data_IF_724991896627
#
_entry.id   IF_724991896627
#
_cell.length_a   1.000
_cell.length_b   1.000
_cell.length_c   1.000
_cell.angle_alpha   90.00
_cell.angle_beta   90.00
_cell.angle_gamma   90.00
#
_symmetry.space_group_name_H-M   'P 1'
#
loop_
_entity.id
_entity.type
_entity.pdbx_description
1 polymer ?
#
# COMPACT_ATOMS: atom_id res chain seq x y z
N UNK A 1 -9.81 -4.73 9.46
CA UNK A 1 -8.37 -4.75 9.26
C UNK A 1 -7.35 -3.26 10.15
N UNK A 2 -7.88 -2.21 9.53
CA UNK A 2 -7.73 -0.84 10.46
C UNK A 2 -7.64 -1.34 11.90
N UNK A 3 -8.79 -1.31 12.63
CA UNK A 3 -8.60 -1.44 14.10
C UNK A 3 -7.74 -2.97 14.64
N UNK A 4 -7.67 -3.56 14.03
CA UNK A 4 -6.41 -4.57 14.25
C UNK A 4 -4.90 -4.28 14.50
N UNK A 5 -5.26 -3.35 13.35
CA UNK A 5 -3.18 -2.79 13.09
C UNK A 5 -3.34 -1.59 14.04
N UNK A 6 -4.21 -0.64 14.30
CA UNK A 6 -4.25 0.29 15.58
C UNK A 6 -3.42 -0.41 16.85
N UNK A 7 -3.97 -2.00 16.85
CA UNK A 7 -4.43 -2.96 17.91
C UNK A 7 -3.13 -3.26 18.43
N UNK A 8 -2.24 -3.68 16.89
CA UNK A 8 -1.08 -3.71 16.75
C UNK A 8 -0.16 -3.27 17.47
N UNK A 9 0.19 -1.87 16.99
CA UNK A 9 0.62 -0.47 16.97
C UNK A 9 0.67 -0.28 18.65
N UNK A 10 -0.37 -0.62 19.61
CA UNK A 10 -0.33 -0.96 20.63
C UNK A 10 0.20 -1.63 21.51
N UNK A 11 0.66 -2.63 20.94
CA UNK A 11 1.27 -4.35 21.37
C UNK A 11 -0.16 -5.31 22.19
N UNK A 12 -0.76 -5.07 21.58
CA UNK A 12 -2.02 -5.66 21.74
C UNK A 12 -2.02 -6.98 21.02
N UNK A 13 -1.88 -8.54 21.61
CA UNK A 13 -1.45 -9.59 20.77
C UNK A 13 -3.12 -10.25 20.65
N UNK A 14 -4.34 -10.43 21.88
CA UNK A 14 -5.34 -10.62 21.50
C UNK A 14 -6.29 -9.87 20.58
N UNK A 15 -6.42 -8.52 20.46
CA UNK A 15 -7.03 -7.78 19.33
C UNK A 15 -6.27 -7.66 18.04
N UNK A 16 -4.97 -8.39 18.01
CA UNK A 16 -4.07 -7.99 16.43
C UNK A 16 -4.07 -9.45 16.20
N UNK A 17 -4.67 -10.49 16.66
CA UNK A 17 -4.91 -12.22 16.04
C UNK A 17 -5.25 -12.07 14.43
N UNK A 18 -6.28 -11.30 13.89
CA UNK A 18 -7.06 -11.37 12.50
C UNK A 18 -5.80 -10.50 11.68
N UNK A 19 -4.90 -9.82 12.36
CA UNK A 19 -3.47 -9.37 11.58
C UNK A 19 -2.83 -10.29 11.40
N UNK A 20 -1.89 -10.71 12.55
CA UNK A 20 -1.07 -11.42 12.50
C UNK A 20 -1.52 -13.03 11.93
N UNK A 21 -2.60 -13.50 11.76
CA UNK A 21 -3.21 -14.99 10.97
C UNK A 21 -3.21 -14.61 9.96
N UNK A 22 -3.74 -13.33 9.07
CA UNK A 22 -3.65 -13.07 8.12
C UNK A 22 -2.37 -12.59 7.14
N UNK A 23 -1.20 -12.25 8.05
CA UNK A 23 0.31 -12.09 7.39
C UNK A 23 1.15 -13.12 7.96
N UNK A 24 0.67 -14.47 8.46
CA UNK A 24 1.15 -15.50 9.36
C UNK A 24 1.98 -16.31 7.92
N UNK A 25 1.30 -16.58 6.62
CA UNK A 25 1.90 -17.61 5.64
C UNK A 25 2.86 -16.64 4.87
N UNK A 26 2.66 -15.12 4.85
CA UNK A 26 4.56 -14.53 4.75
C UNK A 26 5.32 -14.25 5.50
N UNK A 27 4.78 -14.19 6.47
CA UNK A 27 6.02 -13.87 7.65
C UNK A 27 6.90 -15.62 8.11
N UNK A 28 6.02 -16.04 7.88
CA UNK A 28 6.61 -17.88 8.51
C UNK A 28 6.92 -17.46 9.94
N UNK A 29 6.72 -16.82 10.73
CA UNK A 29 6.56 -16.76 11.89
C UNK A 29 6.22 -17.50 12.93
N UNK A 30 6.69 -18.21 13.83
CA UNK A 30 6.50 -18.91 15.20
C UNK A 30 5.49 -17.83 16.02
N UNK A 31 3.75 -18.22 16.25
CA UNK A 31 2.90 -17.09 16.94
C UNK A 31 3.40 -16.86 18.67
N UNK A 32 4.17 -18.40 18.77
CA UNK A 32 4.70 -17.80 20.16
C UNK A 32 5.59 -17.25 20.64
N UNK A 33 6.66 -16.88 19.84
CA UNK A 33 7.93 -16.58 19.63
C UNK A 33 7.07 -14.82 19.92
N UNK A 34 6.07 -14.58 18.49
CA UNK A 34 5.92 -13.39 18.32
C UNK A 34 4.79 -12.80 19.50
N UNK A 35 3.97 -13.77 20.46
CA UNK A 35 3.97 -13.39 21.58
C UNK A 35 4.38 -12.83 22.39
N UNK A 36 5.95 -13.53 22.97
CA UNK A 36 6.84 -13.58 23.71
C UNK A 36 7.62 -11.87 23.41
N UNK A 37 8.10 -11.86 21.61
CA UNK A 37 8.11 -10.49 21.21
C UNK A 37 7.67 -9.47 21.87
N UNK A 38 6.09 -9.60 21.62
CA UNK A 38 4.68 -8.28 21.49
C UNK A 38 5.48 -8.56 23.68
N UNK A 39 5.14 -9.03 24.15
CA UNK A 39 5.14 -8.68 25.60
C UNK A 39 6.55 -8.14 26.20
N UNK A 40 7.27 -8.16 25.76
CA UNK A 40 8.90 -7.67 26.16
C UNK A 40 8.59 -6.60 25.80
N UNK A 41 8.55 -6.22 24.38
CA UNK A 41 8.41 -4.93 23.74
C UNK A 41 7.11 -4.24 24.52
N UNK A 42 5.98 -4.02 24.92
CA UNK A 42 5.19 -3.44 25.62
C UNK A 42 5.62 -3.54 26.49
N UNK A 43 6.80 -4.01 27.59
CA UNK A 43 7.11 -3.43 28.98
C UNK A 43 8.64 -2.82 28.60
N UNK A 44 8.91 -2.82 27.54
CA UNK A 44 10.29 -2.10 26.89
C UNK A 44 9.55 -0.77 27.00
N UNK A 45 8.47 -0.48 26.76
CA UNK A 45 7.91 0.96 26.10
C UNK A 45 6.86 1.34 27.09
N UNK A 46 6.91 0.73 28.86
CA UNK A 46 6.50 1.63 30.08
C UNK A 46 7.43 2.01 30.20
N UNK A 47 8.53 1.77 29.99
CA UNK A 47 9.88 2.08 31.40
C UNK A 47 10.96 2.72 30.43
N UNK A 48 10.65 3.53 29.42
CA UNK A 48 11.51 4.48 28.54
C UNK A 48 10.69 5.24 27.32
N UNK A 49 10.33 6.22 27.35
CA UNK A 49 10.17 7.89 27.06
C UNK A 49 11.05 7.87 25.72
N UNK A 50 12.00 6.73 24.88
CA UNK A 50 12.69 6.72 24.01
C UNK A 50 12.01 6.43 22.95
N UNK A 51 11.69 7.23 21.69
CA UNK A 51 10.94 6.28 21.23
C UNK A 51 11.11 4.95 20.32
N UNK A 52 9.91 4.09 19.48
CA UNK A 52 9.99 3.00 19.37
C UNK A 52 11.31 2.48 18.56
N UNK A 53 11.50 3.39 17.90
CA UNK A 53 12.88 3.12 17.11
C UNK A 53 14.20 2.28 17.81
N UNK A 54 14.57 2.83 19.17
CA UNK A 54 15.18 2.03 19.46
C UNK A 54 15.11 1.19 20.29
N UNK A 55 14.34 0.83 20.58
CA UNK A 55 13.83 -0.56 21.48
C UNK A 55 13.56 -2.05 20.31
N UNK A 56 13.06 -1.81 18.75
CA UNK A 56 13.06 -2.57 17.90
C UNK A 56 13.82 -2.67 17.09
N UNK A 57 15.26 -3.30 17.53
CA UNK A 57 16.13 -3.40 16.78
C UNK A 57 15.87 -5.65 16.09
N UNK A 58 16.10 -5.33 14.48
CA UNK A 58 16.14 -6.84 14.01
C UNK A 58 16.64 -7.61 14.38
N UNK A 59 17.80 -7.31 14.85
CA UNK A 59 18.62 -8.61 15.81
C UNK A 59 17.73 -9.38 17.08
N UNK A 60 17.18 -8.13 17.81
CA UNK A 60 16.83 -8.90 19.11
C UNK A 60 15.22 -9.38 19.17
N UNK A 61 14.60 -8.58 17.82
CA UNK A 61 12.75 -8.89 17.87
C UNK A 61 12.37 -9.46 15.63
N UNK A 62 13.15 -9.88 15.43
CA UNK A 62 13.08 -10.19 14.12
C UNK A 62 11.59 -10.35 13.59
N UNK A 63 10.84 -11.11 14.63
CA UNK A 63 9.48 -11.62 13.86
C UNK A 63 8.45 -9.91 14.12
N UNK A 64 9.04 -9.31 15.50
CA UNK A 64 8.45 -8.00 15.41
C UNK A 64 8.35 -7.24 14.23
N UNK A 65 9.95 -7.20 14.15
CA UNK A 65 10.70 -6.03 13.15
C UNK A 65 9.79 -6.00 11.90
N UNK A 66 9.79 -7.17 10.85
CA UNK A 66 9.22 -7.61 10.24
C UNK A 66 7.80 -7.73 9.74
N UNK A 67 6.92 -7.55 11.06
CA UNK A 67 5.66 -7.44 10.97
C UNK A 67 5.06 -5.82 10.97
N UNK A 68 6.20 -5.04 12.03
CA UNK A 68 5.74 -3.82 12.05
C UNK A 68 6.45 -3.17 10.82
N UNK A 69 7.22 -3.93 9.80
CA UNK A 69 7.69 -3.14 8.02
C UNK A 69 6.22 -3.70 7.45
N UNK A 70 5.84 -4.26 7.76
CA UNK A 70 4.17 -4.70 7.24
C UNK A 70 3.23 -3.82 7.51
N UNK A 71 3.16 -3.69 8.69
CA UNK A 71 2.10 -2.40 9.09
C UNK A 71 2.53 -1.02 8.52
N UNK A 72 3.75 -1.16 8.60
CA UNK A 72 4.30 0.32 7.98
C UNK A 72 3.96 0.71 6.66
N UNK A 73 3.97 -0.15 5.93
CA UNK A 73 3.73 -0.53 4.46
C UNK A 73 2.53 -0.50 3.91
N UNK A 74 1.54 -1.06 4.71
CA UNK A 74 0.38 -0.66 4.45
C UNK A 74 -0.28 0.80 4.95
N UNK A 75 -0.66 1.53 3.88
CA UNK A 75 -1.03 2.88 4.49
C UNK A 75 -2.19 2.70 5.45
N UNK A 76 -1.85 3.09 6.39
CA UNK A 76 -2.95 2.41 7.85
C UNK A 76 -3.59 3.82 7.60
N UNK A 77 -3.28 5.19 6.66
CA UNK A 77 -4.11 6.13 6.41
C UNK A 77 -4.86 5.79 5.35
N UNK A 78 -5.77 6.22 5.18
CA UNK A 78 -7.05 6.08 4.00
C UNK A 78 -6.83 6.90 3.37
N UNK A 79 -6.42 8.27 3.48
CA UNK A 79 -6.53 9.34 2.77
C UNK A 79 -5.23 9.19 1.23
N UNK A 80 -4.61 8.29 1.27
CA UNK A 80 -3.72 8.24 -0.01
C UNK A 80 -4.72 7.55 -0.88
N UNK A 81 -5.34 6.66 -0.64
CA UNK A 81 -6.87 5.32 -1.48
C UNK A 81 -8.27 6.73 -1.45
N UNK A 82 -8.13 7.45 -0.73
CA UNK A 82 -9.41 8.54 -1.12
C UNK A 82 -9.18 9.12 -2.15
N UNK A 83 -7.64 9.89 -1.94
CA UNK A 83 -7.26 10.48 -3.23
C UNK A 83 -7.12 10.07 -4.41
N UNK A 84 -6.96 8.75 -4.43
CA UNK A 84 -7.01 8.08 -5.83
C UNK A 84 -8.50 7.59 -6.05
N UNK A 85 -9.11 7.08 -5.00
CA UNK A 85 -10.83 7.20 -5.81
C UNK A 85 -11.40 8.49 -5.92
N UNK A 86 -11.11 9.35 -5.40
CA UNK A 86 -11.41 10.78 -6.06
C UNK A 86 -10.98 11.22 -7.50
N UNK A 87 -9.80 10.95 -7.71
CA UNK A 87 -9.40 10.81 -9.23
C UNK A 87 -10.30 10.01 -10.10
N UNK A 88 -10.27 9.00 -9.76
CA UNK A 88 -11.48 7.52 -10.39
C UNK A 88 -12.37 8.03 -10.39
N UNK A 89 -13.00 8.79 -9.60
CA UNK A 89 -14.14 9.22 -9.49
C UNK A 89 -14.57 10.81 -10.54
N UNK A 90 -13.63 11.13 -10.92
CA UNK A 90 -13.27 12.54 -11.95
C UNK A 90 -13.02 11.92 -12.87
N UNK A 91 -12.53 10.70 -13.17
CA UNK A 91 -12.34 10.07 -14.38
C UNK A 91 -13.50 9.25 -15.10
N UNK A 92 -14.14 8.76 -14.52
CA UNK A 92 -15.68 7.77 -14.53
C UNK A 92 -16.51 8.97 -14.07
N UNK A 93 -16.91 9.34 -14.77
CA UNK A 93 -18.49 10.54 -14.52
C UNK A 93 -19.65 10.59 -15.03
N UNK A 94 -20.87 10.31 -14.95
CA UNK A 94 -21.95 10.09 -15.30
C UNK A 94 -22.41 10.09 -16.92
N UNK A 95 -21.38 11.05 -17.29
CA UNK A 95 -21.56 11.31 -18.69
C UNK A 95 -20.61 10.21 -19.38
N UNK A 96 -19.88 9.50 -18.60
CA UNK A 96 -18.66 8.56 -19.94
C UNK A 96 -18.83 7.77 -19.23
N UNK A 97 -20.09 6.79 -18.71
CA UNK A 97 -20.36 5.09 -18.57
C UNK A 97 -19.82 4.37 -19.46
N UNK A 98 -20.04 4.92 -20.72
CA UNK A 98 -19.53 3.79 -22.08
C UNK A 98 -18.02 3.71 -22.28
N UNK A 99 -17.19 4.39 -21.44
CA UNK A 99 -15.61 3.75 -21.41
C UNK A 99 -15.08 2.39 -21.50
N UNK A 100 -14.57 1.80 -21.94
CA UNK A 100 -13.74 0.40 -21.95
C UNK A 100 -13.27 0.58 -20.49
N UNK A 101 -13.29 -0.25 -19.93
CA UNK A 101 -12.35 -1.00 -18.25
C UNK A 101 -10.51 -0.63 -18.50
N UNK A 102 -9.98 -1.16 -19.87
CA UNK A 102 -8.71 -0.92 -20.19
C UNK A 102 -8.71 0.69 -20.11
N UNK A 103 -9.35 1.38 -21.23
CA UNK A 103 -9.09 2.49 -21.14
C UNK A 103 -9.12 3.39 -20.03
N UNK A 104 -10.29 2.89 -18.90
CA UNK A 104 -10.06 3.96 -17.72
C UNK A 104 -8.60 3.27 -16.98
N UNK A 105 -8.49 1.77 -16.86
CA UNK A 105 -7.22 1.65 -16.10
C UNK A 105 -5.86 2.27 -16.49
N UNK A 106 -5.69 2.81 -17.72
CA UNK A 106 -4.82 3.41 -18.50
C UNK A 106 -4.92 4.68 -18.00
N UNK A 107 -6.39 5.32 -17.66
CA UNK A 107 -5.83 6.93 -17.53
C UNK A 107 -5.75 7.22 -16.12
N UNK A 108 -6.57 5.69 -15.47
CA UNK A 108 -6.38 5.97 -13.81
C UNK A 108 -4.63 6.22 -13.16
N UNK A 109 -4.03 4.81 -13.77
CA UNK A 109 -2.37 5.41 -13.56
C UNK A 109 -1.66 6.41 -13.57
N UNK A 110 -2.22 6.56 -15.09
CA UNK A 110 -1.68 8.24 -15.30
C UNK A 110 -1.73 9.39 -14.52
N UNK A 111 -3.04 9.52 -13.76
CA UNK A 111 -3.69 10.49 -12.98
C UNK A 111 -3.42 10.30 -12.00
N UNK A 112 -3.17 9.10 -11.45
CA UNK A 112 -2.82 8.76 -9.98
C UNK A 112 -0.66 9.04 -9.55
N UNK A 113 -0.51 8.76 -10.78
CA UNK A 113 1.01 8.91 -10.92
C UNK A 113 1.66 10.14 -11.79
N UNK A 114 1.06 10.86 -11.73
CA UNK A 114 0.99 12.39 -12.39
C UNK A 114 2.32 12.77 -11.94
N UNK A 115 3.18 12.91 -10.95
CA UNK A 115 4.14 13.36 -11.15
C UNK A 115 5.44 12.60 -11.93
N UNK A 116 4.73 11.51 -12.13
CA UNK A 116 6.03 10.99 -13.05
C UNK A 116 5.18 10.75 -14.65
N UNK A 117 4.27 10.85 -14.84
CA UNK A 117 3.61 11.56 -15.81
C UNK A 117 4.06 12.73 -16.34
N UNK A 118 4.39 13.93 -15.59
CA UNK A 118 4.76 15.10 -15.89
C UNK A 118 6.34 15.06 -16.27
N UNK A 119 6.66 14.24 -15.97
CA UNK A 119 8.01 13.65 -16.39
C UNK A 119 8.48 13.44 -17.94
N UNK A 120 7.05 12.86 -18.50
CA UNK A 120 7.64 12.09 -19.64
C UNK A 120 7.67 13.53 -20.72
N UNK A 121 8.45 13.72 -21.60
CA UNK A 121 8.79 14.10 -22.33
C UNK A 121 7.60 14.44 -24.08
N UNK A 122 6.77 15.02 -24.05
CA UNK A 122 5.31 14.80 -24.95
C UNK A 122 6.19 14.79 -26.45
N UNK A 123 7.58 14.90 -27.24
CA UNK A 123 8.33 14.97 -28.14
C UNK A 123 8.22 12.89 -28.34
N UNK A 124 8.59 12.39 -27.30
CA UNK A 124 9.09 10.84 -27.58
C UNK A 124 7.57 10.02 -27.49
N UNK A 125 6.42 10.78 -26.68
CA UNK A 125 4.70 10.44 -27.15
C UNK A 125 4.68 10.45 -28.48
N UNK A 126 4.94 11.59 -29.08
CA UNK A 126 4.52 11.96 -30.50
C UNK A 126 5.48 10.89 -31.35
N UNK A 127 6.85 11.05 -31.26
CA UNK A 127 7.46 10.00 -32.28
C UNK A 127 6.70 8.53 -32.33
N UNK A 128 7.04 7.73 -30.89
CA UNK A 128 6.60 6.77 -31.12
C UNK A 128 4.81 6.85 -31.72
N UNK A 129 4.04 7.59 -31.16
CA UNK A 129 3.17 7.27 -32.03
C UNK A 129 2.75 7.41 -33.62
N UNK A 130 4.14 8.32 -33.87
CA UNK A 130 4.02 8.31 -35.90
C UNK A 130 4.74 7.06 -35.53
N UNK A 131 5.53 6.20 -35.41
CA UNK A 131 5.90 4.67 -35.41
C UNK A 131 5.11 3.76 -35.72
N UNK A 132 3.68 3.94 -34.64
CA UNK A 132 2.62 2.96 -35.17
C UNK A 132 2.47 2.74 -36.62
N UNK A 133 1.81 1.87 -37.12
CA UNK A 133 1.48 2.39 -38.59
C UNK A 133 -0.11 2.60 -38.14
N UNK A 134 -0.62 3.26 -39.12
CA UNK A 134 -2.31 4.04 -39.10
C UNK A 134 -3.30 3.26 -39.79
N UNK A 135 -2.88 2.25 -40.26
CA UNK A 135 -3.90 1.56 -41.25
C UNK A 135 -5.27 1.73 -40.79
N UNK A 136 -6.06 2.71 -40.62
CA UNK A 136 -7.62 2.71 -40.49
C UNK A 136 -7.95 1.68 -41.94
N UNK A 137 -7.91 0.02 -41.74
CA UNK A 137 -8.26 -0.52 -42.42
C UNK A 137 -9.82 -0.11 -42.63
N UNK A 138 -10.34 0.45 -44.07
CA UNK A 138 -11.48 0.82 -44.49
C UNK A 138 -11.90 0.08 -45.29
N UNK A 139 -12.19 -1.14 -44.91
CA UNK A 139 -12.73 -1.95 -45.88
C UNK A 139 -14.61 -1.75 -46.29
N UNK A 140 -14.53 -0.82 -47.37
CA UNK A 140 -15.72 -0.71 -47.96
C UNK A 140 -16.09 -2.08 -48.46
#
# INVERSE_FOLDING_TARGET
MAKAIDSFMAMDFEKSQYFIQHYKDIINSNTECLKAEMLVGKNCLKNSTDGIKKIVNQEVFPNLYKLMQVALTIPVSSATCERSFSFMRRLKNWMRTSMVQQRFTNLSVINIERDLANKIVPEEILNTFAKIDRRLCLTL
#
